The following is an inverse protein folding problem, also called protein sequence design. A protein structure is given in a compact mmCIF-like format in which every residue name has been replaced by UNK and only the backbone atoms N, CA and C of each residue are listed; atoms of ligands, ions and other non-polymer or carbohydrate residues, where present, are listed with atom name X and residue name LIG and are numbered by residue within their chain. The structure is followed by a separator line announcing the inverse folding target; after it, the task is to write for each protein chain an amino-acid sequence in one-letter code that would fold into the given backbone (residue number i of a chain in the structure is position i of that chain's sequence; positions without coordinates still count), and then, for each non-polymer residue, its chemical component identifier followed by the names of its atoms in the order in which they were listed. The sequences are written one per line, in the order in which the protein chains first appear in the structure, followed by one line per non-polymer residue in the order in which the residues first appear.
data_IF_964339171355
#
_entry.id   IF_964339171355
#
_cell.length_a   1.000
_cell.length_b   1.000
_cell.length_c   1.000
_cell.angle_alpha   90.00
_cell.angle_beta   90.00
_cell.angle_gamma   90.00
#
_symmetry.space_group_name_H-M   'P 1'
#
loop_
_entity.id
_entity.type
_entity.pdbx_description
1 polymer ?
#
# COMPACT_ATOMS: atom_id res chain seq x y z
N UNK A 1 15.69 -13.75 23.89
CA UNK A 1 16.45 -13.21 23.22
C UNK A 1 15.11 -12.47 22.20
N UNK A 2 14.70 -11.70 21.84
CA UNK A 2 13.30 -11.70 21.54
C UNK A 2 14.24 -11.35 19.80
N UNK A 3 13.68 -12.15 18.75
CA UNK A 3 14.05 -12.18 17.15
C UNK A 3 13.97 -10.16 16.53
N UNK A 4 14.81 -10.00 16.55
CA UNK A 4 15.14 -8.35 15.67
C UNK A 4 13.90 -8.33 14.71
N UNK A 5 13.32 -7.03 15.30
CA UNK A 5 12.39 -6.34 14.63
C UNK A 5 11.72 -6.38 12.99
N UNK A 6 11.35 -6.51 12.39
CA UNK A 6 11.18 -6.53 11.45
C UNK A 6 11.10 -4.85 10.52
N UNK A 7 12.11 -5.01 9.84
CA UNK A 7 12.28 -3.57 8.83
C UNK A 7 11.87 -3.58 7.53
N UNK A 8 10.70 -2.68 7.51
CA UNK A 8 9.97 -2.87 6.05
C UNK A 8 10.00 -1.18 5.87
N UNK A 9 10.64 -0.96 4.35
CA UNK A 9 10.63 -0.19 3.60
C UNK A 9 9.32 0.49 2.41
N UNK A 10 9.17 1.74 2.62
CA UNK A 10 8.13 1.91 1.05
C UNK A 10 8.78 3.16 0.32
N UNK A 11 9.09 3.24 -0.82
CA UNK A 11 9.86 3.10 -2.32
C UNK A 11 8.60 4.19 -3.39
N UNK A 12 9.12 5.19 -3.19
CA UNK A 12 8.23 5.80 -3.60
C UNK A 12 8.93 7.02 -4.66
N UNK A 13 8.16 7.13 -6.09
CA UNK A 13 9.26 8.28 -6.49
C UNK A 13 9.27 9.54 -6.01
N UNK A 14 8.39 9.91 -5.10
CA UNK A 14 8.20 11.27 -4.55
C UNK A 14 7.38 10.92 -3.13
N UNK A 15 7.38 11.81 -2.20
CA UNK A 15 6.74 11.48 -0.61
C UNK A 15 6.34 12.98 -0.70
N UNK A 16 5.23 13.72 -1.24
CA UNK A 16 4.51 14.31 -1.28
C UNK A 16 3.25 14.28 -0.65
N UNK A 17 2.89 14.92 0.42
CA UNK A 17 1.95 15.14 1.36
C UNK A 17 0.20 15.85 0.15
N UNK A 18 1.13 16.72 -0.50
CA UNK A 18 -0.08 16.65 -0.94
C UNK A 18 -1.05 15.89 -1.78
N UNK A 19 0.33 15.23 -2.74
CA UNK A 19 -0.65 13.73 -3.10
C UNK A 19 -1.30 13.08 -2.54
N UNK A 20 -2.81 12.87 -3.24
CA UNK A 20 -3.80 11.75 -2.16
C UNK A 20 -3.10 10.35 -2.31
N UNK A 21 -2.59 9.66 -3.26
CA UNK A 21 -2.19 8.71 -3.38
C UNK A 21 -1.50 8.38 -2.07
N UNK A 22 -0.40 9.54 -2.14
CA UNK A 22 1.04 9.31 -0.97
C UNK A 22 0.57 9.39 0.38
N UNK A 23 -0.57 10.61 0.87
CA UNK A 23 -0.73 10.15 2.01
C UNK A 23 -1.72 8.75 2.56
N UNK A 24 -2.60 8.58 1.54
CA UNK A 24 -3.52 7.89 2.01
C UNK A 24 -2.89 6.06 1.44
N UNK A 25 -2.08 6.01 0.63
CA UNK A 25 -1.49 4.27 0.80
C UNK A 25 -0.16 4.40 1.32
N UNK A 26 0.71 5.60 1.51
CA UNK A 26 1.74 5.32 1.60
C UNK A 26 1.96 5.71 3.14
N UNK A 27 2.26 7.14 3.58
CA UNK A 27 2.32 7.84 5.03
C UNK A 27 1.27 7.50 6.08
N UNK A 28 0.22 7.77 5.80
CA UNK A 28 -0.91 6.94 7.13
C UNK A 28 -0.73 5.64 7.63
N UNK A 29 -0.62 4.87 6.37
CA UNK A 29 -0.10 3.58 6.89
C UNK A 29 1.44 3.30 7.39
N UNK A 30 2.25 4.12 7.21
CA UNK A 30 3.93 4.13 7.87
C UNK A 30 3.53 4.70 9.17
N UNK A 31 2.58 5.82 9.04
CA UNK A 31 2.36 6.50 10.61
C UNK A 31 1.88 5.40 11.41
N UNK A 32 0.74 4.63 11.07
CA UNK A 32 0.19 3.56 11.93
C UNK A 32 0.97 2.55 12.28
N UNK A 33 1.77 1.67 11.33
CA UNK A 33 2.35 0.69 11.79
C UNK A 33 3.81 0.97 12.83
N UNK A 34 4.49 1.89 12.35
CA UNK A 34 5.17 2.95 13.75
C UNK A 34 4.51 2.89 14.61
N UNK A 35 3.60 3.87 14.52
CA UNK A 35 2.95 3.72 16.62
C UNK A 35 2.97 1.95 16.76
N UNK A 36 2.33 0.88 15.86
CA UNK A 36 2.24 -0.29 16.46
C UNK A 36 3.44 -0.85 16.80
N UNK A 37 4.60 -0.62 16.78
CA UNK A 37 5.97 -0.81 17.26
C UNK A 37 6.92 -1.40 16.00
N UNK A 38 5.85 -1.24 14.71
CA UNK A 38 6.91 -1.69 13.65
C UNK A 38 8.25 -0.90 12.97
N UNK A 39 9.45 -1.18 12.44
CA UNK A 39 10.10 -0.34 12.14
C UNK A 39 10.26 -0.24 10.63
N UNK A 40 9.61 0.71 10.16
CA UNK A 40 8.79 1.03 8.91
C UNK A 40 9.97 2.34 8.35
N UNK A 41 9.95 2.62 7.67
CA UNK A 41 11.55 3.23 6.61
C UNK A 41 10.80 3.96 5.40
N UNK A 42 11.10 5.07 4.98
CA UNK A 42 11.05 5.81 3.53
C UNK A 42 12.57 4.76 3.07
N UNK A 43 12.25 5.01 2.00
CA UNK A 43 13.64 4.31 1.01
C UNK A 43 14.09 5.35 -0.29
N UNK A 44 14.87 5.53 -0.63
CA UNK A 44 15.47 6.46 -1.13
C UNK A 44 16.46 5.84 -2.66
N UNK A 45 16.40 6.38 -3.98
CA UNK A 45 17.09 6.16 -4.82
C UNK A 45 19.03 6.49 -3.92
N UNK A 46 19.78 5.18 -4.17
CA UNK A 46 21.23 5.35 -3.33
C UNK A 46 21.47 4.95 -1.99
N UNK A 47 19.99 4.36 -1.27
CA UNK A 47 19.88 3.82 0.16
C UNK A 47 20.33 2.06 -0.27
N UNK A 48 20.83 1.47 0.99
CA UNK A 48 21.22 0.40 0.97
C UNK A 48 19.94 -0.55 0.98
N UNK A 49 19.75 -1.85 0.60
CA UNK A 49 18.17 -2.49 0.75
C UNK A 49 19.06 -3.63 1.51
N UNK A 50 19.74 -3.82 1.80
CA UNK A 50 20.41 -5.13 2.48
C UNK A 50 19.82 -5.34 4.06
N UNK A 51 19.56 -4.38 4.38
CA UNK A 51 19.07 -4.53 5.73
C UNK A 51 17.66 -4.53 5.63
N UNK A 52 16.72 -4.92 4.92
CA UNK A 52 15.59 -5.02 4.79
C UNK A 52 14.70 -6.22 4.56
N UNK A 53 13.70 -6.59 5.78
CA UNK A 53 12.86 -8.02 5.56
C UNK A 53 11.70 -7.68 3.98
N UNK A 54 11.48 -6.50 4.05
CA UNK A 54 10.36 -6.11 2.45
C UNK A 54 10.84 -4.82 1.89
N UNK A 55 10.31 -4.81 0.51
CA UNK A 55 9.74 -3.45 0.49
C UNK A 55 9.01 -3.32 -0.38
N UNK A 56 8.14 -1.98 -0.53
CA UNK A 56 6.91 -1.69 -0.75
C UNK A 56 7.42 -0.31 -1.87
N UNK A 57 7.01 -0.93 -2.87
CA UNK A 57 7.28 -0.19 -4.02
C UNK A 57 5.90 0.50 -4.62
N UNK A 58 5.26 1.49 -4.14
CA UNK A 58 4.33 2.27 -4.14
C UNK A 58 4.66 3.34 -5.78
N UNK A 59 3.76 2.70 -6.80
CA UNK A 59 3.60 2.51 -8.03
C UNK A 59 5.34 3.16 -8.72
N UNK A 60 6.06 2.69 -8.17
CA UNK A 60 7.24 3.00 -8.71
C UNK A 60 7.96 1.75 -9.70
N UNK A 61 8.40 2.07 -10.42
CA UNK A 61 8.88 1.04 -11.83
C UNK A 61 10.05 2.22 -12.13
N UNK A 62 11.09 3.16 -11.90
CA UNK A 62 12.03 3.52 -12.32
C UNK A 62 13.06 2.23 -12.56
N UNK A 63 14.35 2.35 -13.14
CA UNK A 63 15.78 1.62 -13.23
C UNK A 63 15.78 1.17 -12.26
N UNK A 64 15.77 2.34 -11.05
CA UNK A 64 16.63 2.03 -9.55
C UNK A 64 15.34 1.62 -8.97
N UNK A 65 14.42 1.47 -9.13
CA UNK A 65 13.12 0.44 -8.09
C UNK A 65 13.59 -0.97 -8.90
N UNK A 66 13.67 -1.11 -9.81
CA UNK A 66 14.05 -2.39 -10.21
C UNK A 66 14.92 -3.31 -10.13
N UNK A 67 16.06 -2.64 -9.78
CA UNK A 67 16.97 -2.71 -9.47
C UNK A 67 17.29 -3.21 -7.95
N UNK A 68 16.52 -2.48 -7.15
CA UNK A 68 15.96 -2.51 -5.61
C UNK A 68 15.43 -3.99 -5.52
N UNK A 69 14.46 -3.81 -6.27
CA UNK A 69 13.59 -4.69 -6.45
C UNK A 69 14.81 -6.29 -6.33
N UNK A 70 15.69 -6.16 -7.84
CA UNK A 70 16.31 -7.49 -7.80
C UNK A 70 16.93 -7.87 -6.85
N UNK A 71 17.57 -7.36 -5.84
CA UNK A 71 18.75 -7.56 -4.77
C UNK A 71 17.52 -8.13 -4.23
N UNK A 72 16.45 -7.36 -3.55
CA UNK A 72 15.45 -8.08 -2.85
C UNK A 72 15.32 -9.60 -3.14
N UNK A 73 14.76 -10.19 -4.13
CA UNK A 73 14.29 -10.90 -5.57
C UNK A 73 15.63 -11.96 -4.62
N UNK A 74 17.33 -11.71 -5.30
CA UNK A 74 18.24 -12.58 -5.15
C UNK A 74 18.48 -12.82 -3.55
N UNK A 75 17.97 -12.15 -2.59
CA UNK A 75 18.32 -12.72 -1.42
C UNK A 75 16.93 -12.85 -0.66
N UNK A 76 15.66 -13.64 -1.67
CA UNK A 76 14.13 -14.29 -1.22
C UNK A 76 13.80 -12.86 -0.62
N UNK A 77 13.81 -11.99 -0.18
CA UNK A 77 12.87 -11.03 0.18
C UNK A 77 11.64 -10.63 -0.70
N UNK A 78 10.50 -10.48 -0.01
CA UNK A 78 9.25 -9.73 -0.43
C UNK A 78 9.71 -8.29 -1.26
N UNK A 79 8.96 -8.38 -2.45
CA UNK A 79 9.11 -7.04 -3.06
C UNK A 79 7.20 -6.83 -3.36
N UNK A 80 6.90 -5.85 -2.62
CA UNK A 80 5.35 -5.68 -2.47
C UNK A 80 4.84 -4.82 -3.55
N UNK A 81 4.31 -5.12 -4.85
CA UNK A 81 4.00 -3.77 -5.47
C UNK A 81 2.64 -3.11 -5.53
N UNK A 82 2.63 -1.82 -4.14
CA UNK A 82 1.18 -1.21 -4.53
C UNK A 82 0.70 -0.41 -5.70
N UNK A 83 -0.36 -0.63 -6.40
CA UNK A 83 -1.06 0.14 -6.81
C UNK A 83 -2.63 0.40 -6.58
N UNK A 84 -2.64 2.11 -6.94
CA UNK A 84 -3.96 2.73 -6.39
C UNK A 84 -4.28 3.20 -7.71
N UNK A 85 -3.88 3.25 -8.82
CA UNK A 85 -4.70 4.02 -10.25
C UNK A 85 -4.48 2.77 -11.12
N UNK A 86 -4.76 3.13 -12.15
CA UNK A 86 -5.04 1.96 -13.67
C UNK A 86 -3.57 2.80 -14.22
N UNK A 87 -2.18 2.48 -13.98
CA UNK A 87 -0.80 2.63 -14.17
C UNK A 87 -0.65 2.13 -15.93
N UNK A 88 -1.33 1.06 -16.55
CA UNK A 88 -1.24 0.98 -17.95
C UNK A 88 -1.99 1.68 -18.97
N UNK A 89 -2.96 2.86 -18.07
CA UNK A 89 -3.86 3.31 -19.20
C UNK A 89 -3.33 4.77 -18.89
N UNK A 90 -2.70 5.54 -19.89
CA UNK A 90 -1.69 6.85 -19.55
C UNK A 90 -2.00 7.77 -20.84
N UNK A 91 -1.96 8.90 -21.02
CA UNK A 91 -1.92 9.59 -21.66
C UNK A 91 -0.76 8.86 -23.24
N UNK A 92 -0.99 9.09 -24.50
CA UNK A 92 -0.01 9.18 -25.44
C UNK A 92 1.34 9.94 -25.05
N UNK A 93 2.43 8.97 -24.72
CA UNK A 93 3.89 9.30 -24.92
C UNK A 93 4.71 8.37 -26.09
N UNK A 94 5.94 9.48 -26.30
CA UNK A 94 7.01 8.82 -27.20
C UNK A 94 7.45 7.60 -25.91
N UNK A 95 7.47 7.70 -25.10
CA UNK A 95 8.08 6.40 -24.40
C UNK A 95 7.21 5.24 -23.83
N UNK A 96 6.40 4.94 -24.59
CA UNK A 96 5.34 4.06 -24.19
C UNK A 96 5.43 3.00 -23.96
N UNK A 97 6.69 2.41 -24.60
CA UNK A 97 6.78 0.93 -24.96
C UNK A 97 7.83 0.47 -23.51
N UNK A 98 8.49 1.22 -23.49
CA UNK A 98 9.72 1.58 -22.54
C UNK A 98 9.26 1.64 -21.30
N UNK A 99 8.07 2.48 -20.97
CA UNK A 99 7.68 2.39 -19.36
C UNK A 99 6.43 1.36 -19.39
N UNK A 100 5.96 0.85 -20.14
CA UNK A 100 4.98 -0.44 -20.12
C UNK A 100 6.38 -1.87 -19.81
N UNK A 101 7.77 -2.11 -20.74
CA UNK A 101 8.20 -2.74 -20.25
C UNK A 101 9.00 -3.07 -18.60
N UNK A 102 9.17 -1.75 -18.36
CA UNK A 102 9.53 -1.54 -16.53
C UNK A 102 8.69 -2.38 -15.90
N UNK A 103 7.00 -1.76 -16.26
CA UNK A 103 6.12 -1.59 -15.50
C UNK A 103 5.92 -3.42 -15.55
N UNK A 104 5.81 -4.16 -16.50
CA UNK A 104 6.23 -5.81 -16.68
C UNK A 104 7.28 -5.94 -16.03
N UNK A 105 8.08 -5.81 -16.01
CA UNK A 105 9.40 -6.38 -14.94
C UNK A 105 9.23 -5.80 -13.72
N UNK A 106 8.52 -5.14 -13.21
CA UNK A 106 8.81 -4.44 -11.79
C UNK A 106 7.78 -5.56 -11.67
N UNK A 107 6.56 -6.26 -12.23
CA UNK A 107 5.26 -7.31 -11.72
C UNK A 107 5.97 -8.32 -12.01
N UNK A 108 6.87 -9.12 -12.78
CA UNK A 108 7.67 -10.06 -12.65
C UNK A 108 8.63 -10.21 -11.37
N UNK A 109 9.13 -9.34 -10.80
CA UNK A 109 9.98 -9.22 -9.84
C UNK A 109 9.21 -9.06 -8.54
N UNK A 110 7.67 -8.99 -8.54
CA UNK A 110 6.98 -8.84 -7.54
C UNK A 110 6.73 -9.64 -6.77
N UNK A 111 6.83 -10.05 -5.07
CA UNK A 111 6.10 -11.31 -4.85
C UNK A 111 4.58 -11.18 -4.35
N UNK A 112 4.10 -9.94 -4.42
CA UNK A 112 2.62 -9.85 -4.22
C UNK A 112 2.39 -7.86 -4.74
N UNK A 113 1.21 -8.47 -4.97
CA UNK A 113 0.60 -6.86 -5.67
C UNK A 113 -0.20 -6.84 -5.22
N UNK A 114 -0.74 -5.38 -4.35
CA UNK A 114 -1.38 -4.43 -3.73
C UNK A 114 -2.90 -3.68 -4.45
N UNK A 115 -3.94 -3.96 -4.62
CA UNK A 115 -4.18 -2.82 -5.08
C UNK A 115 -5.38 -1.81 -4.50
N UNK A 116 -5.42 -1.02 -4.29
CA UNK A 116 -6.71 -0.17 -3.68
C UNK A 116 -8.01 -0.08 -3.76
N UNK A 117 -8.67 -1.22 -5.00
CA UNK A 117 -9.98 -1.52 -5.19
C UNK A 117 -10.33 -2.98 -5.98
N UNK A 118 -11.17 -3.34 -5.40
CA UNK A 118 -11.52 -4.87 -6.26
C UNK A 118 -12.00 -4.41 -7.83
N UNK A 119 -12.19 -3.11 -8.17
CA UNK A 119 -11.96 -2.86 -9.55
C UNK A 119 -11.18 -2.67 -10.13
N UNK A 120 -10.38 -2.21 -9.82
CA UNK A 120 -8.83 -1.48 -9.90
C UNK A 120 -8.04 -3.09 -10.18
N UNK A 121 -7.98 -4.19 -9.60
CA UNK A 121 -7.39 -5.45 -9.61
C UNK A 121 -8.21 -6.01 -10.78
N UNK A 122 -9.41 -6.00 -11.06
CA UNK A 122 -10.16 -6.82 -12.19
C UNK A 122 -9.52 -6.03 -13.28
N UNK A 123 -9.29 -4.96 -13.74
CA UNK A 123 -8.92 -4.03 -14.37
C UNK A 123 -7.10 -4.55 -15.19
N UNK A 124 -6.76 -4.83 -13.87
CA UNK A 124 -5.31 -5.53 -14.07
C UNK A 124 -5.21 -6.79 -14.25
N UNK A 125 -6.06 -7.39 -14.60
CA UNK A 125 -6.44 -8.99 -13.93
C UNK A 125 -4.83 -9.46 -15.79
N UNK A 126 -5.59 -9.11 -16.81
CA UNK A 126 -4.75 -9.18 -18.03
C UNK A 126 -3.55 -9.18 -18.08
N UNK A 127 -3.39 -7.90 -16.90
CA UNK A 127 -1.79 -7.91 -17.29
C UNK A 127 -0.90 -8.83 -16.00
N UNK A 128 -1.62 -9.44 -14.97
CA UNK A 128 -0.96 -10.08 -13.85
C UNK A 128 -1.69 -11.36 -14.03
N UNK A 129 -1.80 -12.11 -14.88
CA UNK A 129 -3.04 -13.41 -15.32
C UNK A 129 -1.49 -14.40 -15.74
N UNK A 130 -1.45 -15.58 -15.03
CA UNK A 130 -0.04 -16.48 -15.38
C UNK A 130 1.05 -16.17 -14.68
N UNK A 131 1.29 -15.06 -13.75
CA UNK A 131 2.12 -14.71 -12.91
C UNK A 131 2.28 -15.43 -11.71
N UNK A 132 3.22 -15.68 -10.81
CA UNK A 132 3.07 -16.43 -9.69
C UNK A 132 3.31 -15.57 -8.04
N UNK A 133 2.28 -14.59 -8.56
CA UNK A 133 2.06 -13.33 -7.28
C UNK A 133 0.94 -13.73 -6.63
N UNK A 134 1.21 -13.38 -5.54
CA UNK A 134 -0.26 -13.34 -4.76
C UNK A 134 -0.87 -11.67 -4.66
N UNK A 135 -2.13 -11.62 -4.59
CA UNK A 135 -3.07 -10.27 -5.32
C UNK A 135 -3.69 -10.25 -3.76
N UNK A 136 -3.75 -9.15 -3.56
CA UNK A 136 -4.76 -8.20 -2.35
C UNK A 136 -5.23 -6.84 -2.99
N UNK A 137 -6.66 -7.12 -2.16
CA UNK A 137 -7.46 -5.40 -2.12
C UNK A 137 -7.60 -5.08 -1.18
N UNK A 138 -6.72 -3.44 -0.87
CA UNK A 138 -6.36 -3.63 0.34
C UNK A 138 -7.19 -1.71 0.51
N UNK A 139 -8.22 -1.07 0.64
CA UNK A 139 -8.74 0.08 0.40
C UNK A 139 -7.46 1.46 0.68
N UNK A 140 -8.36 2.49 0.63
CA UNK A 140 -7.41 3.61 0.66
C UNK A 140 -7.59 3.78 2.66
N UNK A 141 -6.72 4.63 3.29
CA UNK A 141 -6.84 4.98 4.39
C UNK A 141 -8.41 6.12 4.31
N UNK A 142 -9.15 5.99 5.47
CA UNK A 142 -10.08 7.16 5.13
C UNK A 142 -9.41 8.56 5.40
N UNK A 143 -9.02 9.19 5.13
CA UNK A 143 -8.51 10.64 5.48
C UNK A 143 -9.84 11.46 6.60
N UNK A 144 -9.44 11.29 7.91
CA UNK A 144 -10.19 12.01 8.82
C UNK A 144 -10.15 13.14 8.93
N UNK A 145 -11.00 14.50 8.85
CA UNK A 145 -10.79 14.97 8.83
C UNK A 145 -10.07 15.71 10.28
N UNK A 146 -9.17 16.39 10.31
CA UNK A 146 -7.98 16.80 11.59
C UNK A 146 -9.29 17.60 12.28
N UNK A 147 -9.86 17.03 13.49
CA UNK A 147 -10.62 17.53 14.55
C UNK A 147 -9.93 18.92 15.02
N UNK A 148 -9.86 20.40 13.89
CA UNK A 148 -9.32 21.50 13.92
C UNK A 148 -9.57 22.43 12.97
N UNK A 149 -10.13 21.43 11.70
CA UNK A 149 -10.58 22.79 10.58
C UNK A 149 -11.55 22.30 10.52
N UNK A 150 -12.67 22.67 10.17
CA UNK A 150 -14.02 22.26 9.96
C UNK A 150 -14.03 23.21 8.50
N UNK A 151 -13.66 22.27 7.48
CA UNK A 151 -13.49 22.61 6.07
C UNK A 151 -14.64 22.73 5.37
N UNK A 152 -15.09 24.63 5.77
CA UNK A 152 -16.56 25.27 5.31
C UNK A 152 -16.56 24.41 3.41
N UNK A 153 -16.63 23.22 2.88
CA UNK A 153 -17.35 22.93 1.83
C UNK A 153 -17.95 24.10 1.17
N UNK A 154 -17.22 24.59 -0.35
CA UNK A 154 -18.05 25.76 -0.66
C UNK A 154 -19.52 25.25 -1.69
N UNK A 155 -20.77 26.13 -2.00
CA UNK A 155 -21.59 25.56 -2.55
C UNK A 155 -21.54 24.70 -3.38
N UNK A 156 -20.93 24.53 -4.17
CA UNK A 156 -20.21 23.66 -5.21
C UNK A 156 -19.76 22.25 -4.76
N UNK A 157 -19.01 22.17 -3.88
CA UNK A 157 -18.49 20.95 -3.18
C UNK A 157 -20.11 20.78 -2.38
N UNK A 158 -20.68 21.31 -1.45
CA UNK A 158 -22.03 20.66 -0.76
C UNK A 158 -22.83 20.14 -1.65
N UNK A 159 -23.15 20.87 -3.21
CA UNK A 159 -24.36 20.21 -4.06
C UNK A 159 -23.81 18.83 -4.84
N UNK A 160 -22.28 19.06 -5.23
CA UNK A 160 -21.77 17.92 -5.75
C UNK A 160 -21.94 16.37 -4.45
N UNK A 161 -21.50 16.80 -2.85
CA UNK A 161 -21.56 15.63 -2.15
C UNK A 161 -23.44 15.17 -1.90
N UNK A 162 -24.33 15.92 -2.20
CA UNK A 162 -25.80 15.74 -2.12
C UNK A 162 -26.09 15.00 -3.41
N UNK A 163 -26.15 15.26 -4.40
CA UNK A 163 -26.16 14.63 -5.50
C UNK A 163 -25.08 12.71 -5.58
N UNK A 164 -24.08 12.61 -4.79
CA UNK A 164 -23.50 11.45 -4.86
C UNK A 164 -24.62 10.64 -3.30
N UNK A 165 -24.59 11.44 -2.41
CA UNK A 165 -25.51 11.19 -1.32
C UNK A 165 -26.84 10.11 -2.02
N UNK A 166 -27.28 10.41 -2.87
CA UNK A 166 -28.93 10.20 -3.00
C UNK A 166 -28.82 9.81 -4.29
N UNK A 167 -27.80 8.99 -4.92
CA UNK A 167 -27.38 8.56 -5.79
C UNK A 167 -27.07 6.49 -5.53
N UNK A 168 -26.65 6.58 -4.33
CA UNK A 168 -25.67 5.34 -3.58
C UNK A 168 -27.26 4.41 -2.74
N UNK A 169 -27.30 3.25 -2.71
CA UNK A 169 -28.40 2.43 -2.24
C UNK A 169 -27.82 2.49 -1.27
N UNK A 170 -28.42 2.16 -0.27
CA UNK A 170 -28.64 2.35 1.57
C UNK A 170 -27.08 1.54 2.03
N UNK A 171 -26.11 1.94 2.05
CA UNK A 171 -25.17 1.24 3.15
C UNK A 171 -25.14 0.57 4.13
N UNK A 172 -25.06 -0.73 4.13
CA UNK A 172 -25.55 -1.15 5.90
C UNK A 172 -24.61 -0.52 6.75
N UNK A 173 -25.63 -0.39 7.45
CA UNK A 173 -24.98 0.10 8.98
C UNK A 173 -23.41 -0.20 9.57
N UNK A 174 -23.13 -1.78 9.10
CA UNK A 174 -21.92 -2.44 9.52
C UNK A 174 -20.97 -1.86 8.44
N UNK A 175 -20.84 -0.93 7.84
CA UNK A 175 -19.32 -0.39 6.86
C UNK A 175 -19.05 0.54 7.69
N UNK A 176 -19.21 1.20 9.18
CA UNK A 176 -18.30 1.93 9.95
C UNK A 176 -17.22 1.06 10.77
N UNK A 177 -16.28 0.63 9.96
CA UNK A 177 -15.25 0.27 10.95
C UNK A 177 -14.18 1.49 11.21
N UNK A 178 -14.44 1.82 12.44
CA UNK A 178 -13.15 2.88 13.26
C UNK A 178 -12.01 2.45 12.75
N UNK A 179 -11.06 3.68 12.81
CA UNK A 179 -10.02 3.41 12.41
C UNK A 179 -8.74 2.71 12.87
N UNK A 180 -9.54 1.93 13.60
CA UNK A 180 -8.45 0.76 13.79
C UNK A 180 -8.68 -0.74 13.48
N UNK A 181 -9.96 -1.01 13.09
CA UNK A 181 -10.20 -2.03 11.81
C UNK A 181 -9.38 -2.31 10.89
N UNK A 182 -9.23 -1.10 10.15
CA UNK A 182 -8.81 -1.51 8.82
C UNK A 182 -7.54 -1.21 8.52
N UNK A 183 -6.78 -0.46 9.41
CA UNK A 183 -4.89 -0.85 10.00
C UNK A 183 -4.87 -1.91 9.98
N UNK A 184 -5.77 -2.73 11.24
CA UNK A 184 -5.50 -4.13 11.41
C UNK A 184 -5.35 -5.13 9.90
N UNK A 185 -6.65 -4.58 8.85
CA UNK A 185 -6.35 -5.66 7.52
C UNK A 185 -4.88 -5.50 7.16
N UNK A 186 -4.78 -3.98 6.97
CA UNK A 186 -3.29 -4.14 6.29
C UNK A 186 -2.22 -4.66 7.59
N UNK A 187 -2.25 -5.00 8.32
CA UNK A 187 -1.24 -5.51 9.26
C UNK A 187 -1.54 -6.95 9.32
N UNK A 188 -2.99 -7.25 9.48
CA UNK A 188 -3.40 -8.71 9.12
C UNK A 188 -2.84 -9.53 7.42
N UNK A 189 -2.51 -8.83 6.26
CA UNK A 189 -2.01 -8.98 5.10
C UNK A 189 -0.55 -8.82 6.07
N UNK A 190 0.09 -7.82 6.14
CA UNK A 190 1.73 -8.03 6.68
C UNK A 190 2.03 -9.11 7.38
N UNK A 191 1.14 -9.66 8.15
CA UNK A 191 1.04 -11.15 8.81
C UNK A 191 1.02 -12.25 8.43
N UNK A 192 0.20 -12.20 7.46
CA UNK A 192 0.23 -13.27 6.89
C UNK A 192 1.40 -13.66 5.06
N UNK A 193 1.49 -12.22 4.43
CA UNK A 193 2.37 -11.96 3.94
C UNK A 193 4.10 -11.79 4.29
N UNK A 194 4.21 -12.65 5.90
CA UNK A 194 5.42 -13.42 6.18
C UNK A 194 4.95 -13.86 7.17
N UNK A 195 4.62 -15.06 7.65
CA UNK A 195 4.55 -15.86 8.41
C UNK A 195 5.62 -16.19 9.92
N UNK A 196 4.75 -15.95 10.55
CA UNK A 196 6.00 -16.35 12.30
C UNK A 196 6.30 -17.73 12.54
N UNK A 197 6.88 -18.19 11.67
CA UNK A 197 7.72 -19.35 12.57
C UNK A 197 8.03 -19.05 13.93
N UNK A 198 7.20 -19.05 14.87
CA UNK A 198 7.73 -18.92 16.02
C UNK A 198 7.23 -17.64 17.20
N UNK A 199 6.04 -17.51 17.33
CA UNK A 199 5.63 -16.72 18.59
C UNK A 199 4.68 -17.33 19.12
N UNK A 200 4.88 -18.38 19.70
CA UNK A 200 4.15 -18.61 20.98
C UNK A 200 4.03 -17.62 22.18
N UNK A 201 2.91 -17.69 23.16
CA UNK A 201 2.77 -16.75 23.93
C UNK A 201 2.56 -15.64 24.33
N UNK A 202 1.49 -15.13 24.15
CA UNK A 202 1.36 -14.04 24.56
C UNK A 202 -0.08 -14.73 25.30
N UNK A 203 0.08 -15.42 26.35
CA UNK A 203 -1.10 -15.59 27.33
C UNK A 203 -1.32 -14.51 27.95
N UNK A 204 -2.81 -13.92 28.82
CA UNK A 204 -3.29 -13.36 29.15
C UNK A 204 -2.75 -13.23 31.10
N UNK A 205 -1.81 -12.81 31.44
CA UNK A 205 -2.05 -12.87 32.70
C UNK A 205 -2.79 -11.52 33.34
N UNK A 206 -3.82 -11.99 33.65
CA UNK A 206 -4.42 -11.28 34.55
C UNK A 206 -4.13 -11.17 36.28
N UNK A 207 -3.61 -10.42 36.70
CA UNK A 207 -2.99 -10.07 38.32
C UNK A 207 -4.00 -9.21 38.53
N UNK A 208 -5.01 -9.57 39.23
CA UNK A 208 -5.76 -8.75 40.40
C UNK A 208 -6.52 -9.51 40.66
#
# INVERSE_FOLDING_TARGET
MTAPAKRIAWFAKRYDPVMASIRLRLLGPMAYLRQSGLDVVTFSSGDCCRHLDAIILSKHFSEEAIAVAREMRIRGQPVIFDICDNIFEGKKRIDKQARLARLREVLSLSTHIVYSTPVLAAQLECHTSGLPISKWVIPDQIDMPQTGTAACLNPGERYELSRCALSSPPIPKHCIASGSARARAIWQAFHILMPRSSISDISHGTGR
#
